data_IF_673544146196
#
_entry.id   IF_673544146196
#
_cell.length_a   1.000
_cell.length_b   1.000
_cell.length_c   1.000
_cell.angle_alpha   90.00
_cell.angle_beta   90.00
_cell.angle_gamma   90.00
#
_symmetry.space_group_name_H-M   'P 1'
#
loop_
_entity.id
_entity.type
_entity.pdbx_description
1 polymer ?
#
# COMPACT_ATOMS: atom_id res chain seq x y z
N UNK A 1 21.56 29.09 -52.46
CA UNK A 1 21.58 28.37 -51.15
C UNK A 1 21.34 29.15 -49.87
N UNK A 2 19.60 28.61 -49.53
CA UNK A 2 19.16 28.81 -48.49
C UNK A 2 19.34 28.43 -47.31
N UNK A 3 19.76 29.02 -46.35
CA UNK A 3 20.07 28.19 -44.98
C UNK A 3 18.82 28.88 -44.03
N UNK A 4 18.39 27.43 -43.52
CA UNK A 4 17.34 27.31 -42.11
C UNK A 4 18.11 27.95 -41.02
N UNK A 5 17.41 28.74 -40.16
CA UNK A 5 17.78 28.70 -38.66
C UNK A 5 17.65 27.55 -38.01
N UNK A 6 18.57 26.93 -37.47
CA UNK A 6 18.18 25.81 -36.50
C UNK A 6 17.00 26.52 -34.98
N UNK A 7 16.35 26.04 -35.17
CA UNK A 7 15.13 26.39 -34.01
C UNK A 7 16.03 25.61 -33.06
N UNK A 8 16.19 26.74 -31.95
CA UNK A 8 16.54 27.17 -30.75
C UNK A 8 15.49 25.97 -29.96
N UNK A 9 15.28 24.65 -29.16
CA UNK A 9 14.22 24.22 -28.74
C UNK A 9 14.66 25.07 -27.38
N UNK A 10 13.75 25.62 -26.89
CA UNK A 10 13.39 26.39 -25.50
C UNK A 10 13.56 25.36 -24.50
N UNK A 11 14.68 25.20 -24.10
CA UNK A 11 15.10 24.81 -22.61
C UNK A 11 13.55 25.31 -21.53
N UNK A 12 12.55 24.46 -21.48
CA UNK A 12 11.64 25.28 -20.31
C UNK A 12 12.13 25.33 -18.85
N UNK A 13 12.91 26.53 -18.64
CA UNK A 13 13.19 27.42 -17.24
C UNK A 13 11.79 27.52 -16.35
N UNK A 14 11.54 26.20 -15.85
CA UNK A 14 10.82 25.94 -14.41
C UNK A 14 11.22 27.40 -13.41
N UNK A 15 10.85 28.19 -13.41
CA UNK A 15 11.21 29.36 -12.41
C UNK A 15 11.27 28.29 -10.72
N UNK A 16 11.84 29.27 -9.54
CA UNK A 16 12.07 28.46 -8.40
C UNK A 16 11.11 27.54 -7.70
N UNK A 17 9.89 28.81 -7.74
CA UNK A 17 8.60 28.08 -7.44
C UNK A 17 7.58 27.15 -8.06
N UNK A 18 8.18 26.59 -8.91
CA UNK A 18 7.28 25.45 -9.86
C UNK A 18 8.22 24.48 -9.41
N UNK A 19 9.64 24.58 -9.64
CA UNK A 19 10.55 23.51 -9.24
C UNK A 19 10.32 23.12 -7.42
N UNK A 20 10.29 23.69 -6.71
CA UNK A 20 9.84 23.72 -5.26
C UNK A 20 8.45 22.25 -5.44
N UNK A 21 7.38 23.07 -6.13
CA UNK A 21 6.19 22.40 -5.70
C UNK A 21 6.32 20.95 -6.74
N UNK A 22 7.24 20.66 -7.88
CA UNK A 22 7.76 19.55 -8.23
C UNK A 22 8.10 18.46 -7.24
N UNK A 23 9.47 19.29 -6.63
CA UNK A 23 9.52 17.78 -5.59
C UNK A 23 8.76 17.45 -4.53
N UNK A 24 7.86 18.52 -4.18
CA UNK A 24 6.89 18.01 -3.13
C UNK A 24 5.88 17.42 -3.89
N UNK A 25 5.86 17.22 -4.79
CA UNK A 25 4.73 16.22 -5.62
C UNK A 25 5.55 15.01 -5.16
N UNK A 26 6.70 14.77 -6.04
CA UNK A 26 7.16 13.56 -6.37
C UNK A 26 7.78 13.41 -4.83
N UNK A 27 8.24 13.96 -3.67
CA UNK A 27 8.62 13.74 -2.28
C UNK A 27 6.69 12.79 -2.03
N UNK A 28 6.26 13.40 -1.81
CA UNK A 28 4.30 12.43 -1.52
C UNK A 28 4.34 11.76 -2.57
N UNK A 29 4.43 11.65 -3.59
CA UNK A 29 4.10 10.05 -4.45
C UNK A 29 5.39 8.86 -3.78
N UNK A 30 6.54 9.38 -3.94
CA UNK A 30 7.14 8.08 -3.25
C UNK A 30 7.10 7.65 -1.57
N UNK A 31 6.25 8.78 -1.18
CA UNK A 31 5.76 8.58 0.75
C UNK A 31 4.90 7.46 0.65
N UNK A 32 3.80 8.00 -0.40
CA UNK A 32 2.25 6.93 -0.45
C UNK A 32 2.83 6.04 -1.14
N UNK A 33 3.80 5.36 -1.35
CA UNK A 33 4.58 3.64 -1.61
C UNK A 33 4.89 3.48 -0.51
N UNK A 34 5.17 3.54 0.85
CA UNK A 34 5.51 3.52 2.23
C UNK A 34 4.12 3.53 2.99
N UNK A 35 2.88 4.02 2.22
CA UNK A 35 1.56 4.15 3.03
C UNK A 35 0.67 2.87 2.61
N UNK A 36 -0.31 2.12 3.32
CA UNK A 36 -1.57 1.35 2.78
C UNK A 36 -2.41 1.78 3.67
N UNK A 37 -3.42 1.56 3.35
CA UNK A 37 -4.46 1.23 3.69
C UNK A 37 -5.63 -0.27 4.44
N UNK A 38 -5.67 -0.57 5.42
CA UNK A 38 -6.01 -1.88 5.32
C UNK A 38 -7.83 -1.83 5.76
N UNK A 39 -8.30 -1.97 5.02
CA UNK A 39 -10.42 -2.55 4.73
C UNK A 39 -10.20 -3.31 6.68
N UNK A 40 -11.23 -2.62 7.46
CA UNK A 40 -11.44 -3.53 8.71
C UNK A 40 -12.83 -3.45 8.92
N UNK A 41 -13.41 -4.61 8.82
CA UNK A 41 -15.19 -4.60 9.43
C UNK A 41 -15.34 -4.81 10.59
N UNK A 42 -16.04 -3.82 11.15
CA UNK A 42 -16.60 -3.56 12.86
C UNK A 42 -17.56 -4.27 12.93
N UNK A 43 -18.39 -4.25 14.07
CA UNK A 43 -19.73 -4.68 14.51
C UNK A 43 -21.06 -3.76 13.99
N UNK A 44 -21.67 -3.58 14.78
CA UNK A 44 -23.24 -3.24 14.08
C UNK A 44 -22.89 -1.61 14.17
N UNK A 45 -22.05 -1.17 15.63
CA UNK A 45 -21.93 -0.34 15.97
C UNK A 45 -20.63 0.78 15.15
N UNK A 46 -19.57 -0.13 14.71
CA UNK A 46 -18.32 0.54 13.77
C UNK A 46 -18.43 0.80 12.21
N UNK A 47 -19.40 -0.29 11.48
CA UNK A 47 -19.18 -0.52 10.31
C UNK A 47 -18.17 -0.96 9.76
N UNK A 48 -17.56 0.15 8.52
CA UNK A 48 -16.23 -0.59 8.01
C UNK A 48 -15.43 0.32 7.84
N UNK A 49 -13.78 0.46 8.78
CA UNK A 49 -13.36 1.32 8.86
C UNK A 49 -11.91 1.15 7.99
N UNK A 50 -11.38 2.33 7.77
CA UNK A 50 -9.46 1.93 7.00
C UNK A 50 -9.15 2.36 7.96
N UNK A 51 -8.00 1.22 8.43
CA UNK A 51 -6.51 1.40 9.19
C UNK A 51 -5.54 1.77 8.65
N UNK A 52 -4.50 3.13 9.06
CA UNK A 52 -3.19 3.25 7.86
C UNK A 52 -2.46 2.01 8.30
N UNK A 53 -1.47 2.23 7.99
CA UNK A 53 -0.60 1.84 7.97
C UNK A 53 0.97 1.49 6.92
N UNK A 54 2.13 1.17 7.78
CA UNK A 54 3.69 1.55 6.87
C UNK A 54 3.65 -0.05 6.50
N UNK A 55 3.82 -0.20 4.95
CA UNK A 55 4.53 -1.33 4.23
C UNK A 55 5.66 -1.20 4.61
N UNK A 56 5.87 -2.50 4.95
CA UNK A 56 7.28 -3.31 4.97
C UNK A 56 8.18 -3.67 3.93
N UNK A 57 7.18 -4.13 3.02
CA UNK A 57 7.42 -4.84 1.26
C UNK A 57 6.86 -3.74 0.44
N UNK A 58 7.34 -2.97 -0.52
CA UNK A 58 7.06 -1.98 -1.65
C UNK A 58 6.09 -2.57 -2.25
N UNK A 59 5.16 -2.05 -2.62
CA UNK A 59 3.82 -2.40 -3.66
C UNK A 59 3.29 -1.42 -4.16
N UNK A 60 2.74 -1.28 -5.10
CA UNK A 60 2.04 -0.04 -5.83
C UNK A 60 0.39 -0.03 -5.27
N UNK A 61 0.21 -1.35 -4.74
CA UNK A 61 -1.05 -1.33 -4.12
C UNK A 61 -1.16 -0.87 -2.66
N UNK A 62 -2.34 0.25 -2.55
CA UNK A 62 -2.80 0.84 -1.64
C UNK A 62 -4.02 0.78 -0.65
N UNK A 63 -4.75 0.02 -1.00
CA UNK A 63 -5.84 -0.85 -0.50
C UNK A 63 -5.59 -2.22 -0.66
N UNK A 64 -5.76 -2.86 0.88
CA UNK A 64 -5.05 -4.03 0.95
C UNK A 64 -6.33 -4.57 2.25
N UNK A 65 -6.90 -5.96 2.30
CA UNK A 65 -7.87 -6.97 2.95
C UNK A 65 -7.39 -8.21 2.90
N UNK A 66 -7.49 -8.01 4.24
CA UNK A 66 -6.53 -9.36 5.08
C UNK A 66 -7.17 -10.76 4.72
N UNK A 67 -7.13 -11.65 3.94
CA UNK A 67 -7.87 -12.85 3.65
C UNK A 67 -7.88 -13.88 5.40
N UNK A 68 -7.20 -13.35 6.03
CA UNK A 68 -7.66 -13.71 7.13
C UNK A 68 -8.97 -13.53 7.79
N UNK A 69 -9.68 -12.60 7.32
CA UNK A 69 -10.84 -12.15 8.23
C UNK A 69 -11.84 -12.83 7.06
N UNK A 70 -12.77 -13.05 7.41
CA UNK A 70 -14.32 -12.97 7.05
C UNK A 70 -15.69 -12.45 7.86
N UNK A 71 -15.79 -11.48 7.70
CA UNK A 71 -16.95 -10.35 8.74
C UNK A 71 -15.83 -10.19 9.58
N UNK A 72 -16.58 -10.79 10.48
CA UNK A 72 -15.76 -10.33 12.04
C UNK A 72 -15.25 -11.07 12.44
N UNK A 73 -15.17 -12.56 11.75
CA UNK A 73 -14.32 -13.65 12.65
C UNK A 73 -12.81 -13.75 11.57
N UNK A 74 -11.82 -14.10 12.56
CA UNK A 74 -10.67 -14.79 12.02
C UNK A 74 -10.47 -15.94 11.55
N UNK A 75 -11.02 -16.76 10.34
CA UNK A 75 -10.42 -17.38 9.79
C UNK A 75 -9.24 -18.10 10.09
N UNK A 76 -9.20 -19.55 10.81
CA UNK A 76 -8.14 -19.93 11.09
C UNK A 76 -7.27 -20.61 9.55
N UNK A 77 -5.59 -20.62 9.65
CA UNK A 77 -5.21 -20.93 8.66
C UNK A 77 -5.68 -22.10 8.33
N UNK A 78 -6.08 -22.87 8.88
CA UNK A 78 -5.83 -24.62 8.40
C UNK A 78 -7.02 -24.22 7.66
N UNK A 79 -8.51 -23.50 7.91
CA UNK A 79 -9.44 -23.29 7.01
C UNK A 79 -9.13 -22.67 5.52
N UNK A 80 -8.41 -22.02 5.36
CA UNK A 80 -7.89 -21.38 4.12
C UNK A 80 -7.37 -22.36 3.41
N UNK A 81 -7.67 -22.26 1.41
CA UNK A 81 -7.69 -22.32 0.62
C UNK A 81 -6.44 -22.21 0.19
N UNK A 82 -5.34 -22.93 -0.37
CA UNK A 82 -4.19 -22.11 -0.62
C UNK A 82 -4.19 -21.33 -1.47
N UNK A 83 -5.01 -20.55 -2.38
CA UNK A 83 -4.83 -19.33 -3.09
C UNK A 83 -4.96 -18.12 -1.74
N UNK A 84 -5.88 -18.41 -0.89
CA UNK A 84 -6.17 -17.37 0.64
C UNK A 84 -4.71 -17.63 1.38
N UNK A 85 -4.08 -18.64 1.55
CA UNK A 85 -2.81 -18.94 2.28
C UNK A 85 -1.97 -17.91 1.29
N UNK A 86 -2.01 -17.86 -0.12
CA UNK A 86 -1.08 -17.40 -0.65
C UNK A 86 -1.30 -15.63 -0.37
N UNK A 87 -2.00 -15.18 -0.68
CA UNK A 87 -2.57 -13.87 -0.35
C UNK A 87 -2.64 -13.77 1.01
N UNK A 88 -2.68 -14.72 2.20
CA UNK A 88 -2.56 -13.61 3.27
C UNK A 88 -0.50 -14.06 4.08
N UNK A 89 -0.04 -14.59 2.96
CA UNK A 89 1.05 -14.55 2.76
C UNK A 89 1.94 -13.20 2.65
N UNK A 90 1.23 -12.89 1.51
CA UNK A 90 1.89 -11.84 0.65
C UNK A 90 1.61 -10.44 1.33
N UNK A 91 -0.13 -9.99 1.92
CA UNK A 91 -0.37 -9.25 2.92
C UNK A 91 0.25 -9.45 4.34
N UNK A 92 1.20 -10.75 4.30
CA UNK A 92 1.70 -10.55 5.83
C UNK A 92 3.34 -9.93 5.58
N UNK A 93 3.78 -10.06 4.20
CA UNK A 93 5.29 -9.71 3.89
C UNK A 93 5.31 -7.59 4.20
N UNK A 94 3.67 -7.29 3.09
CA UNK A 94 3.73 -6.23 2.94
C UNK A 94 2.99 -5.46 4.49
N UNK A 95 2.13 -5.83 5.05
CA UNK A 95 1.87 -5.16 6.47
C UNK A 95 2.57 -5.35 7.38
N UNK A 96 3.60 -6.65 7.47
CA UNK A 96 3.93 -7.01 8.78
C UNK A 96 5.30 -7.63 8.67
N UNK A 97 5.86 -7.69 7.50
CA UNK A 97 7.44 -7.98 6.80
C UNK A 97 7.87 -9.36 7.04
N UNK A 98 6.49 -10.18 7.74
CA UNK A 98 6.81 -11.66 8.07
C UNK A 98 6.28 -12.38 6.92
N UNK A 99 7.45 -13.39 6.63
CA UNK A 99 7.06 -14.44 5.25
C UNK A 99 6.38 -15.75 5.83
N UNK A 100 6.48 -15.61 6.89
CA UNK A 100 5.78 -16.80 8.40
C UNK A 100 4.57 -17.04 8.43
N UNK A 101 3.67 -17.09 7.55
CA UNK A 101 2.40 -17.47 8.04
C UNK A 101 1.86 -17.92 9.44
N UNK A 102 2.33 -18.58 10.04
CA UNK A 102 2.04 -18.74 11.44
C UNK A 102 1.94 -17.61 12.65
N UNK A 103 3.13 -17.48 12.33
CA UNK A 103 3.62 -15.74 13.41
C UNK A 103 2.82 -14.86 12.78
N UNK A 104 2.26 -14.66 11.66
CA UNK A 104 1.38 -13.44 11.27
C UNK A 104 0.24 -13.95 11.28
N UNK A 105 -0.15 -15.14 11.51
CA UNK A 105 -2.24 -15.63 11.68
C UNK A 105 -2.09 -14.92 13.16
N UNK A 106 -1.09 -15.05 14.13
CA UNK A 106 -0.69 -14.93 15.58
C UNK A 106 -0.77 -13.17 15.77
N UNK A 107 0.05 -12.34 15.19
CA UNK A 107 -0.22 -11.26 15.07
C UNK A 107 -1.75 -10.87 14.58
N UNK A 108 -2.53 -11.14 13.72
CA UNK A 108 -3.43 -11.10 13.69
C UNK A 108 -4.54 -10.80 14.28
N UNK A 109 -4.38 -12.20 14.70
CA UNK A 109 -5.38 -12.55 16.41
C UNK A 109 -4.95 -11.56 17.64
N UNK A 110 -3.65 -11.71 17.46
CA UNK A 110 -3.39 -10.95 19.09
C UNK A 110 -4.08 -8.80 19.26
N UNK A 111 -4.39 -8.92 17.41
CA UNK A 111 -4.96 -7.50 18.05
C UNK A 111 -6.53 -7.09 17.71
N UNK A 112 -7.20 -8.18 17.66
CA UNK A 112 -8.93 -8.70 17.93
C UNK A 112 -9.26 -8.26 18.94
N UNK A 113 -8.31 -8.93 19.60
CA UNK A 113 -8.25 -9.37 21.78
C UNK A 113 -7.99 -8.17 22.43
#
# INVERSE_FOLDING_TARGET
MSGRPAQAVAGVRLGPRRRDGILVVLLATLLSLLVGVERRVGDHEQGVSWEPFVKRRLTLQWRFENPAWRGLEIVPLAAMTAPQRAAFAEFCQVRFGSADPVQCHAIVSARHN
#
